data_IF_637556514066
#
_entry.id   IF_637556514066
#
_cell.length_a   1.000
_cell.length_b   1.000
_cell.length_c   1.000
_cell.angle_alpha   90.00
_cell.angle_beta   90.00
_cell.angle_gamma   90.00
#
_symmetry.space_group_name_H-M   'P 1'
#
loop_
_entity.id
_entity.type
_entity.pdbx_description
1 polymer ?
#
# COMPACT_ATOMS: atom_id res chain seq x y z
N UNK A 1 11.73 -11.12 16.71
CA UNK A 1 10.99 -12.39 15.85
C UNK A 1 10.11 -12.15 15.04
N UNK A 2 10.54 -12.19 13.59
CA UNK A 2 9.18 -11.80 12.82
C UNK A 2 8.85 -13.24 12.50
N UNK A 3 7.20 -13.37 12.73
CA UNK A 3 6.02 -14.14 12.35
C UNK A 3 6.03 -14.74 11.19
N UNK A 4 6.75 -16.32 11.12
CA UNK A 4 6.75 -16.59 9.65
C UNK A 4 5.74 -17.85 9.13
N UNK A 5 4.61 -17.09 10.33
CA UNK A 5 3.65 -18.25 10.21
C UNK A 5 2.23 -17.38 9.60
N UNK A 6 2.17 -16.03 9.65
CA UNK A 6 0.99 -15.68 9.60
C UNK A 6 0.10 -15.68 8.18
N UNK A 7 0.66 -15.79 7.00
CA UNK A 7 0.26 -15.59 5.68
C UNK A 7 0.31 -17.25 5.06
N UNK A 8 0.20 -18.62 5.83
CA UNK A 8 0.07 -19.71 5.18
C UNK A 8 -1.75 -20.07 5.10
N UNK A 9 -1.80 -19.46 3.95
CA UNK A 9 -3.22 -19.23 3.18
C UNK A 9 -4.15 -18.41 2.99
N UNK A 10 -2.85 -16.88 2.17
CA UNK A 10 -3.33 -15.79 2.09
C UNK A 10 -3.13 -15.87 0.10
N UNK A 11 -4.34 -15.37 -0.01
CA UNK A 11 -4.64 -15.33 -1.66
C UNK A 11 -4.22 -13.72 -1.84
N UNK A 12 -3.10 -14.24 -3.00
CA UNK A 12 -2.52 -12.74 -3.33
C UNK A 12 -3.67 -12.86 -5.00
N UNK A 13 -4.38 -11.70 -4.54
CA UNK A 13 -4.92 -10.87 -4.96
C UNK A 13 -4.62 -10.19 -6.86
N UNK A 14 -5.38 -10.69 -7.59
CA UNK A 14 -5.29 -10.23 -8.97
C UNK A 14 -5.04 -9.02 -9.40
N UNK A 15 -4.90 -8.76 -10.89
CA UNK A 15 -5.34 -7.50 -11.02
C UNK A 15 -6.92 -6.65 -11.14
N UNK A 16 -7.77 -7.67 -11.26
CA UNK A 16 -9.20 -7.03 -11.58
C UNK A 16 -9.58 -6.80 -10.27
N UNK A 17 -8.81 -7.94 -8.86
CA UNK A 17 -9.55 -7.93 -7.95
C UNK A 17 -9.15 -6.66 -7.10
N UNK A 18 -8.03 -6.51 -7.05
CA UNK A 18 -7.14 -4.71 -6.95
C UNK A 18 -7.32 -4.10 -7.24
N UNK A 19 -7.93 -3.74 -8.56
CA UNK A 19 -8.96 -2.43 -8.90
C UNK A 19 -10.06 -2.52 -8.12
N UNK A 20 -10.92 -3.99 -8.47
CA UNK A 20 -11.69 -3.64 -7.55
C UNK A 20 -12.08 -3.17 -6.06
N UNK A 21 -11.06 -3.73 -5.34
CA UNK A 21 -10.75 -3.72 -3.77
C UNK A 21 -10.02 -2.03 -3.31
N UNK A 22 -9.16 -1.79 -4.67
CA UNK A 22 -8.54 -0.58 -4.22
C UNK A 22 -9.15 0.80 -4.86
N UNK A 23 -9.45 0.71 -6.48
CA UNK A 23 -10.46 1.67 -6.67
C UNK A 23 -11.35 2.40 -5.66
N UNK A 24 -11.52 3.54 -5.68
CA UNK A 24 -11.72 4.67 -4.66
C UNK A 24 -12.14 4.19 -2.71
N UNK A 25 -10.76 3.51 -2.97
CA UNK A 25 -10.77 2.78 -1.54
C UNK A 25 -9.53 4.15 -0.47
N UNK A 26 -9.37 3.98 0.50
CA UNK A 26 -8.71 4.23 1.39
C UNK A 26 -8.16 3.56 2.83
N UNK A 27 -6.70 3.63 2.34
CA UNK A 27 -6.26 2.38 3.12
C UNK A 27 -5.57 2.69 4.87
N UNK A 28 -5.13 2.72 5.23
CA UNK A 28 -3.72 3.03 6.36
C UNK A 28 -3.35 1.53 6.75
N UNK A 29 -1.90 2.33 7.10
CA UNK A 29 -0.71 1.48 7.41
C UNK A 29 0.55 1.79 8.80
N UNK A 30 1.06 1.22 8.89
CA UNK A 30 1.74 1.32 10.34
C UNK A 30 2.74 0.80 10.35
N UNK A 31 3.65 1.14 10.14
CA UNK A 31 5.27 0.19 10.09
C UNK A 31 6.05 1.33 11.15
N UNK A 32 7.54 0.61 11.39
CA UNK A 32 8.97 1.61 12.00
C UNK A 32 8.70 2.92 11.64
N UNK A 33 8.72 3.04 10.05
CA UNK A 33 8.92 4.40 9.61
C UNK A 33 7.59 5.56 10.19
N UNK A 34 6.52 4.85 10.66
CA UNK A 34 5.33 5.78 10.92
C UNK A 34 4.27 5.28 10.41
N UNK A 35 3.36 6.49 10.43
CA UNK A 35 1.57 6.06 9.59
C UNK A 35 1.38 6.52 8.58
N UNK A 36 0.73 5.92 7.65
CA UNK A 36 0.92 6.77 6.21
C UNK A 36 -1.24 6.23 6.17
N UNK A 37 -1.86 7.13 5.44
CA UNK A 37 -2.96 6.75 4.95
C UNK A 37 -2.94 7.29 3.30
N UNK A 38 -3.55 6.54 3.05
CA UNK A 38 -3.50 6.64 1.69
C UNK A 38 -5.10 6.12 1.15
N UNK A 39 -5.57 7.60 0.48
CA UNK A 39 -6.87 7.12 -0.59
C UNK A 39 -6.65 7.78 -1.86
N UNK A 40 -7.41 6.52 -2.38
CA UNK A 40 -7.23 6.49 -4.06
C UNK A 40 -8.32 6.47 -4.69
N UNK A 41 -8.13 7.21 -5.84
CA UNK A 41 -9.49 7.61 -6.12
C UNK A 41 -9.54 6.45 -7.94
N UNK A 42 -10.29 6.64 -8.15
CA UNK A 42 -10.87 5.51 -8.91
C UNK A 42 -10.42 6.10 -10.69
N UNK A 43 -10.12 7.79 -10.85
CA UNK A 43 -9.42 8.52 -11.41
C UNK A 43 -8.19 8.34 -11.88
N UNK A 44 -7.54 7.30 -10.87
CA UNK A 44 -5.62 6.88 -11.66
C UNK A 44 -5.20 8.10 -10.80
N UNK A 45 -5.78 9.08 -9.46
CA UNK A 45 -4.92 9.57 -8.72
C UNK A 45 -4.87 9.04 -7.35
N UNK A 46 -4.22 9.30 -6.64
CA UNK A 46 -3.59 8.61 -5.30
C UNK A 46 -3.23 10.46 -4.19
N UNK A 47 -4.00 10.16 -2.99
CA UNK A 47 -3.43 11.59 -2.04
C UNK A 47 -3.38 10.91 -0.36
N UNK A 48 -2.90 11.44 0.41
CA UNK A 48 -2.95 10.86 1.42
C UNK A 48 -1.76 11.70 2.66
N UNK A 49 -1.61 10.84 3.74
CA UNK A 49 -0.90 11.89 4.63
C UNK A 49 0.78 11.04 5.17
N UNK A 50 1.62 11.42 5.25
CA UNK A 50 2.69 10.56 6.03
C UNK A 50 3.07 10.98 7.30
N UNK A 51 2.86 10.40 8.21
CA UNK A 51 3.35 10.88 9.51
C UNK A 51 4.58 10.08 10.28
N UNK A 52 5.46 10.14 10.85
CA UNK A 52 6.83 9.98 11.42
C UNK A 52 7.40 10.34 12.67
N UNK A 53 8.33 10.11 12.90
CA UNK A 53 8.99 10.46 14.06
C UNK A 53 9.37 12.16 13.78
N UNK A 54 8.61 12.73 14.20
CA UNK A 54 8.60 14.51 14.22
C UNK A 54 8.53 15.39 12.85
N UNK A 55 7.61 14.56 11.46
CA UNK A 55 7.07 14.94 10.69
C UNK A 55 6.05 14.36 10.80
N UNK A 56 4.96 15.56 10.03
CA UNK A 56 3.87 15.13 9.13
C UNK A 56 4.02 15.70 7.45
N UNK A 57 3.33 15.45 6.32
CA UNK A 57 3.58 15.57 5.26
C UNK A 57 2.67 15.16 4.55
N UNK A 58 1.30 15.92 3.40
CA UNK A 58 0.33 15.26 2.82
C UNK A 58 1.17 15.26 1.48
N UNK A 59 0.98 14.20 1.07
CA UNK A 59 1.28 13.97 -0.77
C UNK A 59 0.42 13.64 -1.58
N UNK A 60 0.56 14.01 -3.06
CA UNK A 60 -0.25 13.41 -4.20
C UNK A 60 0.43 12.88 -5.20
N UNK A 61 -0.35 12.06 -6.08
CA UNK A 61 0.24 11.06 -6.75
C UNK A 61 -0.42 10.41 -7.94
N UNK A 62 -0.15 9.44 -8.51
CA UNK A 62 -0.82 8.67 -9.55
C UNK A 62 -0.77 7.63 -9.06
N UNK A 63 -1.73 6.50 -8.68
CA UNK A 63 -1.63 4.97 -9.18
C UNK A 63 -1.96 3.99 -10.08
N UNK A 64 -0.92 2.94 -10.31
CA UNK A 64 -1.39 1.73 -11.30
C UNK A 64 -0.98 0.60 -10.94
N UNK A 65 -2.12 -0.76 -11.64
CA UNK A 65 -1.72 -1.76 -11.39
C UNK A 65 -0.85 -2.48 -12.54
N UNK A 66 -0.04 -2.91 -12.40
CA UNK A 66 1.17 -3.46 -13.18
C UNK A 66 0.43 -4.91 -13.47
N UNK A 67 1.19 -5.33 -14.83
CA UNK A 67 0.43 -6.12 -15.52
C UNK A 67 1.06 -7.64 -14.35
N UNK A 68 1.62 -8.02 -13.61
CA UNK A 68 1.99 -8.99 -12.08
C UNK A 68 1.18 -8.23 -11.08
N UNK A 69 0.27 -7.83 -10.80
CA UNK A 69 -0.61 -7.39 -10.01
C UNK A 69 0.07 -6.57 -9.04
N UNK A 70 0.78 -6.16 -9.51
CA UNK A 70 1.60 -4.65 -8.03
C UNK A 70 1.08 -3.86 -8.23
N UNK A 71 0.40 -3.39 -7.38
CA UNK A 71 -0.02 -1.65 -6.71
C UNK A 71 1.26 -1.23 -6.71
N UNK A 72 1.38 -0.45 -7.91
CA UNK A 72 2.21 1.13 -7.93
C UNK A 72 1.79 1.81 -7.85
N UNK A 73 2.59 3.09 -6.99
CA UNK A 73 2.00 3.94 -6.65
C UNK A 73 3.00 5.43 -7.01
N UNK A 74 3.26 6.08 -7.68
CA UNK A 74 3.81 7.48 -7.59
C UNK A 74 3.60 8.50 -6.72
N UNK A 75 4.22 9.09 -6.25
CA UNK A 75 3.66 10.19 -4.72
C UNK A 75 5.28 11.22 -4.63
N UNK A 76 4.50 12.53 -4.72
CA UNK A 76 5.43 13.65 -4.17
C UNK A 76 4.95 14.17 -2.81
N UNK A 77 5.87 13.73 -1.94
CA UNK A 77 5.10 14.66 -0.75
C UNK A 77 5.33 16.27 -0.66
N UNK A 78 4.81 16.66 -0.19
CA UNK A 78 4.84 18.23 -0.40
C UNK A 78 5.53 18.72 1.04
N UNK A 79 6.70 18.72 0.55
CA UNK A 79 7.79 20.20 1.30
C UNK A 79 9.08 19.98 0.31
N UNK A 80 9.68 21.42 0.95
CA UNK A 80 10.52 21.77 0.40
C UNK A 80 11.72 20.91 -0.47
N UNK A 81 12.23 20.96 -1.39
CA UNK A 81 13.09 19.44 -2.04
C UNK A 81 12.58 18.50 -2.37
N UNK A 82 11.38 18.02 -2.01
CA UNK A 82 11.02 16.57 -2.38
C UNK A 82 10.99 16.27 -4.08
N UNK A 83 11.55 14.63 -3.87
CA UNK A 83 11.46 14.27 -4.87
C UNK A 83 10.44 13.17 -5.41
N UNK A 84 10.14 12.90 -6.64
CA UNK A 84 8.85 12.31 -6.73
C UNK A 84 9.88 10.68 -6.10
N UNK A 85 8.53 9.54 -5.65
CA UNK A 85 8.68 8.03 -5.37
C UNK A 85 7.69 7.38 -5.90
N UNK A 86 8.31 6.13 -5.99
CA UNK A 86 7.33 5.21 -6.39
C UNK A 86 7.55 4.12 -5.42
N UNK A 87 6.28 3.64 -5.16
CA UNK A 87 6.45 2.47 -4.07
C UNK A 87 5.63 1.78 -5.04
N UNK A 88 5.75 0.23 -4.75
CA UNK A 88 5.30 -1.29 -5.59
C UNK A 88 5.42 -2.14 -4.52
N UNK A 89 4.05 -2.34 -4.58
CA UNK A 89 3.63 -3.45 -3.84
C UNK A 89 2.49 -4.61 -3.98
N UNK A 90 2.76 -5.76 -3.58
CA UNK A 90 1.87 -7.02 -4.16
C UNK A 90 1.04 -6.65 -2.96
N UNK A 91 -0.78 -7.28 -2.73
CA UNK A 91 -1.58 -7.37 -2.00
C UNK A 91 -2.28 -8.76 -2.20
N UNK A 92 -2.31 -9.39 -0.64
CA UNK A 92 -2.65 -10.45 -0.38
C UNK A 92 -3.82 -10.64 0.82
N UNK A 93 -4.67 -11.25 0.58
CA UNK A 93 -6.02 -11.34 1.25
C UNK A 93 -6.01 -12.46 2.54
N UNK A 94 -6.68 -12.15 3.39
CA UNK A 94 -6.09 -13.71 4.29
C UNK A 94 -7.40 -13.35 5.43
N UNK A 95 -8.62 -14.18 4.99
CA UNK A 95 -9.69 -13.66 5.72
C UNK A 95 -10.40 -11.60 5.28
N UNK A 96 -10.66 -10.96 6.47
CA UNK A 96 -11.09 -10.27 6.20
C UNK A 96 -9.86 -9.00 6.39
N UNK A 97 -8.74 -9.45 6.17
CA UNK A 97 -7.09 -8.85 6.57
C UNK A 97 -6.92 -8.63 5.30
N UNK A 98 -6.04 -7.89 4.86
CA UNK A 98 -5.06 -7.05 3.72
C UNK A 98 -3.92 -6.82 4.26
N UNK A 99 -2.86 -7.76 3.56
CA UNK A 99 -1.65 -7.41 4.00
C UNK A 99 -0.44 -7.34 2.61
N UNK A 100 0.15 -6.32 2.42
CA UNK A 100 1.32 -6.40 1.45
C UNK A 100 2.23 -6.74 1.57
N UNK A 101 3.01 -7.06 0.60
CA UNK A 101 4.66 -7.44 0.10
C UNK A 101 5.09 -6.69 -0.88
N UNK A 102 6.28 -6.64 -0.43
CA UNK A 102 7.43 -6.25 -1.75
C UNK A 102 7.59 -7.88 -2.75
N UNK A 103 7.32 -8.67 -1.99
CA UNK A 103 8.11 -9.70 -3.03
C UNK A 103 6.81 -10.98 -2.97
N UNK A 104 6.50 -11.53 -4.01
CA UNK A 104 5.20 -12.09 -4.53
C UNK A 104 5.73 -13.26 -3.71
N UNK A 105 6.71 -13.99 -3.83
CA UNK A 105 7.11 -15.69 -2.80
C UNK A 105 7.39 -15.16 -1.45
N UNK A 106 7.70 -14.63 -1.14
CA UNK A 106 8.23 -13.88 0.10
C UNK A 106 7.15 -12.86 0.77
N UNK A 107 6.13 -13.95 1.23
CA UNK A 107 5.44 -13.28 2.23
C UNK A 107 6.22 -12.83 3.69
N UNK A 108 7.10 -13.21 4.17
CA UNK A 108 7.58 -12.77 5.11
C UNK A 108 8.15 -11.72 5.00
N UNK A 109 8.59 -11.02 3.68
CA UNK A 109 9.89 -10.16 3.79
C UNK A 109 9.86 -8.59 3.93
N UNK A 110 7.93 -8.40 4.24
CA UNK A 110 7.26 -6.99 4.18
C UNK A 110 5.96 -6.69 4.96
N UNK A 111 5.27 -7.81 4.98
CA UNK A 111 3.82 -7.70 5.82
C UNK A 111 3.62 -6.28 6.64
N UNK A 112 2.71 -5.31 6.01
CA UNK A 112 1.97 -4.29 6.65
C UNK A 112 0.51 -4.67 6.94
N UNK A 113 0.16 -4.82 7.79
CA UNK A 113 -1.31 -5.13 7.86
C UNK A 113 -2.07 -3.69 7.62
N UNK A 114 -2.46 -3.77 6.77
CA UNK A 114 -3.79 -2.52 6.19
C UNK A 114 -5.00 -3.00 6.18
N UNK A 115 -6.06 -1.68 6.52
CA UNK A 115 -6.89 -1.21 6.97
C UNK A 115 -7.12 -0.52 5.65
N UNK A 116 -8.18 -1.64 5.06
CA UNK A 116 -8.94 -1.01 3.44
C UNK A 116 -10.29 -0.58 3.85
N UNK A 117 -10.54 0.66 3.64
CA UNK A 117 -12.10 0.92 3.86
C UNK A 117 -12.51 1.51 2.50
N UNK A 118 -14.18 1.30 2.43
CA UNK A 118 -14.66 2.17 1.21
C UNK A 118 -15.58 2.70 1.60
#
# INVERSE_FOLDING_TARGET
MAEHGKLKGAHQLRREELVSTLADATFFSVNASGRIDVSVSADGRVGGNLQGLGYSTNFIGTWRITDDAKFCFDYTPNFVGATRRTSCSYYFQLGDEYFVSSSRSDLAASVTPGKIKH
#
